data_IF_446644271254
#
_entry.id   IF_446644271254
#
_cell.length_a   1.000
_cell.length_b   1.000
_cell.length_c   1.000
_cell.angle_alpha   90.00
_cell.angle_beta   90.00
_cell.angle_gamma   90.00
#
_symmetry.space_group_name_H-M   'P 1'
#
loop_
_entity.id
_entity.type
_entity.pdbx_description
1 polymer ?
#
# COMPACT_ATOMS: atom_id res chain seq x y z
N UNK A 1 -9.95 -12.94 -9.37
CA UNK A 1 -8.40 -12.73 -10.32
C UNK A 1 -8.00 -11.98 -8.53
N UNK A 2 -6.49 -12.76 -8.60
CA UNK A 2 -6.07 -12.77 -7.12
C UNK A 2 -5.33 -11.67 -7.35
N UNK A 3 -5.42 -10.72 -7.03
CA UNK A 3 -4.37 -9.45 -6.63
C UNK A 3 -3.19 -9.99 -5.17
N UNK A 4 -1.85 -9.62 -6.03
CA UNK A 4 -0.45 -9.96 -5.66
C UNK A 4 0.01 -8.55 -4.73
N UNK A 5 -0.17 -8.29 -3.78
CA UNK A 5 0.64 -6.89 -2.91
C UNK A 5 1.85 -7.51 -2.30
N UNK A 6 2.82 -6.44 -2.50
CA UNK A 6 4.16 -6.86 -2.00
C UNK A 6 4.61 -5.56 -1.48
N UNK A 7 5.04 -5.55 0.03
CA UNK A 7 5.23 -4.33 0.62
C UNK A 7 6.49 -4.23 1.03
N UNK A 8 7.43 -3.53 0.66
CA UNK A 8 9.06 -3.40 0.70
C UNK A 8 8.97 -2.06 1.94
N UNK A 9 9.16 -2.84 3.16
CA UNK A 9 9.80 -2.32 4.63
C UNK A 9 10.93 -1.88 4.75
N UNK A 10 10.91 -1.05 5.28
CA UNK A 10 12.52 -0.29 6.13
C UNK A 10 12.11 -1.73 7.49
N UNK A 11 14.61 -1.75 8.23
CA UNK A 11 13.73 -2.39 9.88
C UNK A 11 14.95 -1.71 10.49
N UNK A 12 14.50 -0.59 11.31
CA UNK A 12 12.94 -0.24 11.97
C UNK A 12 12.19 0.11 11.49
N UNK A 13 10.79 -0.66 10.89
CA UNK A 13 9.77 0.00 10.34
C UNK A 13 9.22 1.48 10.62
N UNK A 14 9.12 2.62 9.98
CA UNK A 14 9.04 4.32 9.86
C UNK A 14 7.38 4.05 9.77
N UNK A 15 6.67 5.11 9.91
CA UNK A 15 5.53 5.73 9.96
C UNK A 15 4.90 5.15 8.36
N UNK A 16 5.71 5.87 7.60
CA UNK A 16 5.27 5.24 5.91
C UNK A 16 5.33 3.67 5.92
N UNK A 17 5.99 2.61 6.53
CA UNK A 17 6.33 1.35 6.35
C UNK A 17 4.84 0.82 7.30
N UNK A 18 4.94 1.40 8.66
CA UNK A 18 3.59 0.81 9.22
C UNK A 18 2.46 1.13 7.94
N UNK A 19 2.16 2.18 7.56
CA UNK A 19 0.70 2.63 6.30
C UNK A 19 0.32 1.58 5.82
N UNK A 20 1.86 1.44 4.59
CA UNK A 20 1.60 0.75 3.77
C UNK A 20 1.36 -1.12 4.03
N UNK A 21 1.95 -1.30 5.20
CA UNK A 21 1.10 -2.74 5.73
C UNK A 21 0.19 -2.70 6.06
N UNK A 22 -0.46 -1.71 7.02
CA UNK A 22 -2.22 -1.32 6.92
C UNK A 22 -2.97 -1.54 5.91
N UNK A 23 -2.75 -0.82 4.56
CA UNK A 23 -3.37 -0.65 3.52
C UNK A 23 -2.99 -2.57 2.50
N UNK A 24 -1.87 -3.19 2.99
CA UNK A 24 -2.38 -4.35 2.43
C UNK A 24 -3.03 -5.66 3.18
N UNK A 25 -2.81 -5.07 4.67
CA UNK A 25 -3.78 -5.80 5.28
C UNK A 25 -5.01 -5.35 5.09
N UNK A 26 -5.62 -4.91 4.75
CA UNK A 26 -6.93 -4.20 4.52
C UNK A 26 -7.22 -4.68 2.84
N UNK A 27 -6.14 -4.85 2.01
CA UNK A 27 -6.45 -5.32 0.50
C UNK A 27 -6.71 -6.84 0.65
N UNK A 28 -5.83 -7.75 1.86
CA UNK A 28 -6.20 -9.08 2.22
C UNK A 28 -7.09 -9.18 2.81
N UNK A 29 -7.85 -8.68 3.63
CA UNK A 29 -9.29 -8.39 3.89
C UNK A 29 -10.54 -8.41 2.74
N UNK A 30 -10.39 -7.15 2.05
CA UNK A 30 -11.15 -6.71 1.40
C UNK A 30 -11.18 -7.40 -0.12
N UNK A 31 -10.02 -7.89 -0.35
CA UNK A 31 -10.01 -8.29 -2.18
C UNK A 31 -9.48 -9.93 -1.97
N UNK A 32 -9.18 -10.75 -0.84
CA UNK A 32 -8.50 -11.91 -0.85
C UNK A 32 -7.18 -11.68 -1.45
N UNK A 33 -6.71 -10.74 -1.66
CA UNK A 33 -5.35 -10.15 -1.83
C UNK A 33 -4.30 -10.88 -1.45
N UNK A 34 -2.85 -11.30 -2.15
CA UNK A 34 -2.41 -12.22 -1.75
C UNK A 34 -1.16 -11.36 -1.23
N UNK A 35 -0.84 -11.31 0.47
CA UNK A 35 0.41 -10.00 0.59
C UNK A 35 2.07 -10.71 0.94
N UNK A 36 2.64 -10.27 0.69
CA UNK A 36 3.96 -10.15 0.62
C UNK A 36 4.45 -9.08 1.19
N UNK A 37 5.32 -9.27 2.54
CA UNK A 37 6.17 -8.48 3.36
C UNK A 37 7.22 -8.66 3.29
N UNK A 38 8.07 -7.70 2.78
CA UNK A 38 9.79 -8.06 2.50
C UNK A 38 10.16 -6.43 3.25
N UNK A 39 11.44 -7.28 4.43
CA UNK A 39 12.72 -6.72 5.06
C UNK A 39 13.21 -6.21 4.19
N UNK A 40 13.96 -5.12 3.93
CA UNK A 40 15.62 -4.44 3.83
C UNK A 40 16.23 -3.64 4.25
N UNK A 41 17.03 -4.31 4.45
CA UNK A 41 18.29 -3.18 5.60
C UNK A 41 18.82 -2.75 4.61
N UNK A 42 18.85 -2.89 3.01
CA UNK A 42 19.71 -2.07 2.19
C UNK A 42 18.92 -1.11 1.36
N UNK A 43 19.56 0.00 1.96
CA UNK A 43 18.48 1.32 0.51
C UNK A 43 19.11 1.44 -0.74
N UNK A 44 18.76 0.56 -1.75
CA UNK A 44 19.03 0.14 -3.00
C UNK A 44 19.05 1.53 -3.89
N UNK A 45 19.95 1.79 -4.50
CA UNK A 45 19.96 2.78 -5.67
C UNK A 45 19.73 2.65 -6.64
N UNK A 46 18.90 1.55 -7.34
CA UNK A 46 18.38 1.30 -8.35
C UNK A 46 16.30 1.77 -8.38
N UNK A 47 16.57 2.58 -7.83
CA UNK A 47 15.25 3.49 -7.81
C UNK A 47 13.78 3.34 -7.24
N UNK A 48 13.60 1.82 -6.90
CA UNK A 48 12.15 1.41 -6.06
C UNK A 48 12.06 2.01 -4.62
N UNK A 49 12.39 3.54 -4.42
CA UNK A 49 11.91 3.45 -2.87
C UNK A 49 11.46 2.91 -2.27
N UNK A 50 12.30 2.60 -0.91
CA UNK A 50 11.33 2.25 0.11
C UNK A 50 11.30 3.28 0.88
N UNK A 51 9.98 3.28 2.15
CA UNK A 51 9.06 2.03 1.86
C UNK A 51 8.14 2.56 0.06
N UNK A 52 7.53 1.50 -0.16
CA UNK A 52 6.87 1.08 -1.20
C UNK A 52 5.72 -0.08 -0.94
N UNK A 53 4.81 -0.06 -1.66
CA UNK A 53 3.48 -0.56 -2.27
C UNK A 53 3.72 -1.26 -3.54
N UNK A 54 3.17 -1.99 -4.15
CA UNK A 54 3.30 -3.17 -5.18
C UNK A 54 2.07 -4.02 -5.44
N UNK A 55 1.98 -3.71 -6.44
CA UNK A 55 0.45 -4.11 -6.89
C UNK A 55 0.91 -5.03 -7.92
N UNK A 56 0.49 -6.79 -8.29
CA UNK A 56 0.64 -7.33 -8.96
C UNK A 56 2.19 -7.40 -9.93
N UNK A 57 3.44 -6.84 -9.29
CA UNK A 57 4.46 -6.94 -9.85
C UNK A 57 5.06 -5.21 -10.06
N UNK A 58 3.93 -4.24 -10.37
CA UNK A 58 3.60 -2.63 -10.35
C UNK A 58 3.98 -2.02 -9.07
N UNK A 59 5.29 -1.17 -8.54
CA UNK A 59 5.04 0.15 -7.59
C UNK A 59 3.75 1.27 -7.99
N UNK A 60 3.04 0.83 -6.85
CA UNK A 60 2.41 2.01 -6.92
C UNK A 60 2.47 3.36 -6.53
N UNK A 61 2.88 4.26 -7.62
CA UNK A 61 3.37 5.64 -6.76
C UNK A 61 2.30 6.86 -6.30
N UNK A 62 2.71 7.97 -5.30
CA UNK A 62 2.02 8.74 -4.69
C UNK A 62 1.24 9.97 -5.68
N UNK A 63 0.81 10.26 -5.85
CA UNK A 63 -0.09 11.20 -7.28
C UNK A 63 0.78 12.70 -6.52
N UNK A 64 1.33 12.91 -5.22
CA UNK A 64 2.28 14.22 -4.56
C UNK A 64 3.32 13.80 -4.51
N UNK A 65 3.73 12.22 -4.68
CA UNK A 65 5.22 12.54 -4.28
C UNK A 65 5.95 12.00 -2.99
N UNK A 66 4.70 12.69 -2.14
CA UNK A 66 4.86 11.85 -0.84
C UNK A 66 4.76 10.57 -0.16
N UNK A 67 3.22 10.81 0.11
CA UNK A 67 2.51 9.64 0.81
C UNK A 67 1.79 9.02 -0.28
N UNK A 68 1.57 7.18 -0.12
CA UNK A 68 0.22 6.69 -1.02
C UNK A 68 -0.96 7.03 -0.14
N UNK A 69 -1.78 8.00 -0.47
CA UNK A 69 -3.31 8.11 -0.72
C UNK A 69 -4.26 6.88 -0.34
N UNK A 70 -5.30 6.82 0.01
CA UNK A 70 -6.20 5.96 -0.45
C UNK A 70 -6.26 5.69 -1.86
N UNK A 71 -6.58 6.97 -2.42
CA UNK A 71 -6.95 6.69 -4.12
C UNK A 71 -5.91 6.78 -5.12
N UNK A 72 -4.61 6.53 -4.35
CA UNK A 72 -3.51 5.95 -5.00
C UNK A 72 -3.29 4.30 -5.50
N UNK A 73 -3.80 3.99 -4.27
CA UNK A 73 -4.25 2.63 -4.32
C UNK A 73 -5.14 1.89 -5.00
N UNK A 74 -6.51 3.01 -5.14
CA UNK A 74 -7.49 2.65 -5.95
C UNK A 74 -6.97 2.72 -7.26
N UNK A 75 -6.45 3.95 -7.88
CA UNK A 75 -5.68 3.92 -8.97
C UNK A 75 -5.00 2.62 -9.76
N UNK A 76 -4.12 2.43 -8.22
CA UNK A 76 -3.20 1.27 -8.46
C UNK A 76 -4.08 -0.35 -9.36
N UNK A 77 -4.99 -0.49 -8.11
CA UNK A 77 -5.98 -1.50 -8.41
C UNK A 77 -6.57 -1.67 -9.88
N UNK A 78 -7.54 -0.28 -9.99
CA UNK A 78 -8.08 -0.09 -11.63
C UNK A 78 -7.07 0.02 -12.86
N UNK A 79 -6.16 0.28 -12.75
CA UNK A 79 -4.64 -0.10 -13.46
C UNK A 79 -4.88 -1.56 -13.74
N UNK A 80 -4.73 -2.17 -12.50
CA UNK A 80 -4.66 -4.02 -12.78
C UNK A 80 -6.04 -4.14 -13.12
N UNK A 81 -7.33 -4.22 -13.25
CA UNK A 81 -8.74 -4.69 -14.10
C UNK A 81 -9.87 -4.81 -12.88
N UNK A 82 -9.32 -4.28 -11.38
CA UNK A 82 -10.26 -4.60 -10.10
C UNK A 82 -11.70 -3.18 -10.43
N UNK A 83 -12.42 -3.83 -10.97
CA UNK A 83 -13.48 -2.88 -10.70
C UNK A 83 -14.29 -2.44 -9.63
N UNK A 84 -14.74 -1.26 -9.75
CA UNK A 84 -15.36 -0.07 -8.27
C UNK A 84 -16.56 -1.60 -8.08
N UNK A 85 -17.32 -2.66 -8.42
CA UNK A 85 -18.47 -3.65 -8.21
C UNK A 85 -17.34 -4.15 -7.13
N UNK A 86 -16.28 -4.30 -7.23
CA UNK A 86 -15.11 -5.21 -6.84
C UNK A 86 -14.39 -4.86 -5.25
N UNK A 87 -15.04 -3.39 -4.86
CA UNK A 87 -13.96 -2.31 -3.68
C UNK A 87 -15.39 -1.90 -3.49
N UNK A 88 -16.00 -2.33 -2.97
CA UNK A 88 -17.37 -1.76 -2.01
C UNK A 88 -16.48 -1.52 -0.98
N UNK A 89 -16.71 0.27 -0.45
CA UNK A 89 -16.36 0.39 0.67
C UNK A 89 -14.59 0.59 1.26
N UNK A 90 -13.78 -0.02 0.31
CA UNK A 90 -12.17 0.13 0.15
C UNK A 90 -11.87 1.36 0.61
N UNK A 91 -12.44 2.32 0.02
CA UNK A 91 -11.87 3.60 0.34
C UNK A 91 -11.48 4.20 1.95
N UNK A 92 -12.83 3.72 2.23
CA UNK A 92 -12.96 3.75 3.79
C UNK A 92 -12.00 3.35 4.71
N UNK A 93 -12.18 1.51 4.24
CA UNK A 93 -11.15 0.84 4.54
C UNK A 93 -9.59 1.30 4.98
N UNK A 94 -9.47 1.86 4.16
CA UNK A 94 -7.77 2.18 3.85
C UNK A 94 -7.69 3.87 4.22
N UNK A 95 -8.56 4.45 4.58
CA UNK A 95 -8.53 5.79 5.39
C UNK A 95 -8.19 5.55 6.65
N UNK A 96 -8.46 4.59 7.40
CA UNK A 96 -8.49 3.71 8.53
C UNK A 96 -6.50 3.83 9.03
N UNK A 97 -6.12 3.08 8.00
CA UNK A 97 -4.55 2.85 8.87
C UNK A 97 -3.60 4.44 8.63
N UNK A 98 -4.30 5.52 7.53
CA UNK A 98 -4.21 6.47 6.95
C UNK A 98 -4.46 7.29 8.48
N UNK A 99 -5.92 7.47 9.04
CA UNK A 99 -6.06 8.53 10.12
C UNK A 99 -4.89 7.69 11.19
N UNK A 100 -4.67 6.67 11.15
CA UNK A 100 -4.11 6.37 12.76
C UNK A 100 -2.43 6.51 12.17
N UNK A 101 -2.21 6.49 11.37
CA UNK A 101 -0.79 7.17 10.94
C UNK A 101 -0.79 9.11 11.61
N UNK A 102 -1.61 9.42 10.80
CA UNK A 102 -2.10 10.94 11.56
C UNK A 102 -1.99 11.23 12.63
N UNK A 103 -2.71 10.75 13.65
CA UNK A 103 -3.18 10.92 15.01
C UNK A 103 -1.49 10.25 16.22
N UNK A 104 -0.95 9.32 15.08
CA UNK A 104 0.77 8.91 15.73
C UNK A 104 1.45 9.58 15.48
N UNK A 105 1.84 11.01 14.59
CA UNK A 105 2.25 11.90 14.68
C UNK A 105 2.05 13.45 15.01
N UNK A 106 0.78 13.39 15.61
CA UNK A 106 0.19 14.62 16.52
C UNK A 106 0.63 14.97 18.14
#
# INVERSE_FOLDING_TARGET
>A
MSIEVRIISQQPPGGRCTLYAGYADVLERHLEARVELVFTTTRDAHGDGFPSLWLNGAAVQPEDGVILMPADVLAGLKAHGVTEEAMPGLIEALEAPLERMLEMEG
#
